data_IF_030373374122
#
_entry.id   IF_030373374122
#
_cell.length_a   1.000
_cell.length_b   1.000
_cell.length_c   1.000
_cell.angle_alpha   90.00
_cell.angle_beta   90.00
_cell.angle_gamma   90.00
#
_symmetry.space_group_name_H-M   'P 1'
#
loop_
_entity.id
_entity.type
_entity.pdbx_description
1 polymer ?
#
# COMPACT_ATOMS: atom_id res chain seq x y z
N UNK A 1 -7.48 25.87 -10.83
CA UNK A 1 -7.14 27.34 -10.34
C UNK A 1 -8.59 27.44 -9.37
N UNK A 2 -9.88 26.95 -9.27
CA UNK A 2 -10.82 26.95 -8.02
C UNK A 2 -10.45 26.41 -7.13
N UNK A 3 -9.33 25.40 -7.06
CA UNK A 3 -8.75 24.72 -5.47
C UNK A 3 -7.49 25.57 -5.10
N UNK A 4 -6.51 26.05 -6.47
CA UNK A 4 -5.81 26.82 -5.91
C UNK A 4 -6.60 28.40 -5.08
N UNK A 5 -7.57 28.75 -5.25
CA UNK A 5 -8.11 29.78 -4.72
C UNK A 5 -8.47 29.36 -3.30
N UNK A 6 -9.20 28.28 -3.22
CA UNK A 6 -9.53 27.86 -1.86
C UNK A 6 -8.46 27.49 -1.10
N UNK A 7 -7.22 26.82 -1.24
CA UNK A 7 -6.16 26.60 -0.94
C UNK A 7 -5.52 28.20 -0.15
N UNK A 8 -5.38 29.01 -0.89
CA UNK A 8 -5.12 30.04 -0.28
C UNK A 8 -6.28 31.04 0.59
N UNK A 9 -7.02 30.96 -0.06
CA UNK A 9 -7.90 31.32 1.25
C UNK A 9 -7.87 30.80 2.74
N UNK A 10 -8.30 29.65 2.41
CA UNK A 10 -7.39 28.39 3.98
C UNK A 10 -6.15 28.32 4.48
N UNK A 11 -5.41 29.08 3.63
CA UNK A 11 -3.62 29.38 4.48
C UNK A 11 -4.06 30.65 5.04
N UNK A 12 -4.32 31.99 4.31
CA UNK A 12 -4.63 32.78 5.54
C UNK A 12 -5.87 33.04 6.76
N UNK A 13 -6.37 31.95 6.53
CA UNK A 13 -7.49 31.92 7.96
C UNK A 13 -6.70 30.84 8.82
N UNK A 14 -5.67 30.43 8.53
CA UNK A 14 -5.03 29.19 9.10
C UNK A 14 -3.79 29.68 10.18
N UNK A 15 -3.61 31.38 9.52
CA UNK A 15 -2.59 31.98 10.98
C UNK A 15 -3.56 31.94 12.69
N UNK A 16 -3.04 31.01 12.89
CA UNK A 16 -3.19 31.21 14.38
C UNK A 16 -4.57 30.46 15.08
N UNK A 17 -5.54 29.79 14.16
CA UNK A 17 -6.50 28.59 14.11
C UNK A 17 -6.06 26.94 14.17
N UNK A 18 -7.20 26.73 14.63
CA UNK A 18 -7.25 25.30 14.38
C UNK A 18 -7.25 24.59 12.68
N UNK A 19 -6.04 23.95 12.47
CA UNK A 19 -6.03 23.50 11.04
C UNK A 19 -7.45 22.48 10.52
N UNK A 20 -7.76 22.93 9.62
CA UNK A 20 -9.17 22.49 8.99
C UNK A 20 -9.25 22.39 7.49
N UNK A 21 -10.55 21.37 7.03
CA UNK A 21 -10.52 21.54 5.52
C UNK A 21 -10.41 19.75 5.37
N UNK A 22 -9.91 19.44 3.82
CA UNK A 22 -9.97 17.80 3.29
C UNK A 22 -8.69 17.61 2.87
N UNK A 23 -8.20 16.92 3.55
CA UNK A 23 -7.02 16.12 2.97
C UNK A 23 -7.19 14.33 2.37
N UNK A 24 -6.86 14.51 0.97
CA UNK A 24 -7.38 13.21 -0.45
C UNK A 24 -6.05 12.67 -0.37
N UNK A 25 -5.82 11.34 0.16
CA UNK A 25 -4.76 9.93 -0.04
C UNK A 25 -5.16 9.14 -0.75
N UNK A 26 -4.69 8.93 -1.47
CA UNK A 26 -4.43 7.68 -2.55
C UNK A 26 -3.92 6.78 -1.63
N UNK A 27 -4.36 5.40 -2.01
CA UNK A 27 -3.81 4.55 -1.32
C UNK A 27 -3.72 3.24 -2.81
N UNK A 28 -2.42 2.64 -2.76
CA UNK A 28 -2.52 1.22 -3.93
C UNK A 28 -3.52 0.21 -3.07
N UNK A 29 -4.12 -0.65 -3.87
CA UNK A 29 -4.96 -1.82 -3.15
C UNK A 29 -3.77 -2.95 -2.74
N UNK A 30 -3.99 -3.56 -1.96
CA UNK A 30 -3.48 -4.26 -1.15
C UNK A 30 -1.94 -3.77 -0.65
N UNK A 31 -1.65 -2.35 -0.17
CA UNK A 31 -0.50 -2.25 0.00
C UNK A 31 -0.87 -2.00 1.65
N UNK A 32 0.48 -1.89 2.15
CA UNK A 32 0.98 -1.94 3.19
C UNK A 32 0.02 -0.15 4.19
N UNK A 33 -0.16 0.31 3.34
CA UNK A 33 -1.40 1.28 3.23
C UNK A 33 -1.97 1.20 4.56
N UNK A 34 -3.02 -0.17 4.30
CA UNK A 34 -3.78 -1.02 5.12
C UNK A 34 -3.61 -1.06 6.78
N UNK A 35 -2.04 -1.22 7.04
CA UNK A 35 -1.40 -1.84 8.88
C UNK A 35 -1.15 0.17 8.81
N UNK A 36 -0.82 1.11 7.87
CA UNK A 36 -1.03 2.49 7.90
C UNK A 36 -1.49 3.05 8.24
N UNK A 37 -2.85 2.80 7.59
CA UNK A 37 -4.19 3.56 7.42
C UNK A 37 -4.80 3.90 8.91
N UNK A 38 -5.36 2.32 9.48
CA UNK A 38 -5.76 2.91 10.53
C UNK A 38 -5.15 4.09 11.70
N UNK A 39 -3.52 3.30 12.05
CA UNK A 39 -2.88 4.37 13.07
C UNK A 39 -2.77 6.24 12.55
N UNK A 40 -2.88 6.49 11.07
CA UNK A 40 -2.74 7.50 10.45
C UNK A 40 -4.23 8.34 10.77
N UNK A 41 -5.59 7.34 10.75
CA UNK A 41 -6.81 7.74 10.82
C UNK A 41 -7.26 8.10 12.21
N UNK A 42 -6.57 7.51 13.53
CA UNK A 42 -6.52 7.39 14.34
C UNK A 42 -5.55 9.12 14.85
N UNK A 43 -4.64 9.31 14.48
CA UNK A 43 -3.79 10.51 14.61
C UNK A 43 -4.67 11.37 14.03
N UNK A 44 -4.94 11.51 13.51
CA UNK A 44 -5.69 12.82 12.55
C UNK A 44 -6.54 12.97 13.19
N UNK A 45 -7.32 12.02 13.50
CA UNK A 45 -8.42 12.08 14.45
C UNK A 45 -8.16 13.23 15.44
N UNK A 46 -7.27 12.17 16.14
CA UNK A 46 -6.51 13.24 17.96
C UNK A 46 -5.81 14.42 17.95
N UNK A 47 -5.18 14.66 16.54
CA UNK A 47 -4.54 15.62 16.54
C UNK A 47 -4.55 16.99 15.61
N UNK A 48 -5.76 16.57 14.78
CA UNK A 48 -6.12 16.82 13.67
C UNK A 48 -7.98 17.19 13.41
N UNK A 49 -8.73 17.45 14.92
CA UNK A 49 -10.16 17.21 14.81
C UNK A 49 -10.74 17.68 13.67
N UNK A 50 -10.36 18.87 13.51
CA UNK A 50 -11.40 19.49 12.26
C UNK A 50 -10.76 18.76 10.52
N UNK A 51 -10.20 18.26 10.67
CA UNK A 51 -9.31 17.65 9.37
C UNK A 51 -10.16 16.52 8.98
N UNK A 52 -11.00 16.52 7.52
CA UNK A 52 -11.31 15.64 7.26
C UNK A 52 -10.83 14.83 6.06
N UNK A 53 -10.28 13.36 6.38
CA UNK A 53 -9.75 12.51 5.76
C UNK A 53 -10.51 12.26 4.69
N UNK A 54 -9.96 11.97 3.32
CA UNK A 54 -10.99 11.48 2.37
C UNK A 54 -9.73 10.54 1.95
N UNK A 55 -9.74 9.00 1.82
CA UNK A 55 -8.85 7.95 1.32
C UNK A 55 -9.60 7.26 -0.12
N UNK A 56 -9.02 7.33 -1.32
CA UNK A 56 -9.41 6.92 -2.84
C UNK A 56 -8.14 5.85 -3.07
N UNK A 57 -9.11 4.13 -3.02
CA UNK A 57 -8.31 3.07 -3.45
C UNK A 57 -8.15 3.07 -4.50
N UNK A 58 -7.46 2.74 -5.43
CA UNK A 58 -7.33 2.39 -6.48
C UNK A 58 -5.80 2.24 -7.24
N UNK A 59 -5.84 1.61 -8.80
CA UNK A 59 -4.15 1.27 -9.04
C UNK A 59 -3.33 2.07 -8.99
N UNK A 60 -1.71 2.66 -8.64
CA UNK A 60 -0.68 2.99 -9.57
C UNK A 60 -1.15 4.01 -10.43
N UNK A 61 -1.30 3.49 -11.17
CA UNK A 61 -1.40 4.46 -12.50
C UNK A 61 -2.50 5.46 -12.51
N UNK A 62 -3.45 5.63 -11.84
CA UNK A 62 -4.97 6.09 -11.84
C UNK A 62 -4.50 7.21 -10.75
N UNK A 63 -3.99 7.01 -9.42
CA UNK A 63 -3.43 7.51 -8.21
C UNK A 63 -2.79 7.97 -8.55
N UNK A 64 -1.06 8.28 -9.92
CA UNK A 64 -0.45 9.26 -10.31
C UNK A 64 -1.49 9.90 -10.98
N UNK A 65 -2.35 9.87 -11.72
CA UNK A 65 -2.89 10.54 -12.93
C UNK A 65 -4.09 11.81 -11.68
N UNK A 66 -4.56 11.25 -10.97
CA UNK A 66 -4.78 11.90 -9.93
C UNK A 66 -3.90 13.39 -8.88
N UNK A 67 -2.83 12.74 -8.31
CA UNK A 67 -1.95 13.43 -7.83
C UNK A 67 -1.25 14.88 -9.05
N UNK A 68 -1.30 14.56 -10.17
CA UNK A 68 -0.42 14.77 -11.24
C UNK A 68 -1.66 15.85 -11.45
N UNK A 69 -3.09 15.90 -11.59
CA UNK A 69 -4.07 16.63 -11.84
C UNK A 69 -4.62 17.41 -10.74
N UNK A 70 -3.97 17.34 -9.26
CA UNK A 70 -3.42 18.28 -8.21
C UNK A 70 -5.29 17.26 -7.35
N UNK A 71 -6.06 16.11 -8.10
CA UNK A 71 -7.20 15.76 -7.54
C UNK A 71 -6.50 14.98 -5.71
N UNK A 72 -5.75 14.50 -6.25
CA UNK A 72 -5.52 14.13 -4.46
C UNK A 72 -4.30 14.86 -4.33
N UNK A 73 -3.68 14.53 -2.64
CA UNK A 73 -2.93 15.78 -2.05
C UNK A 73 -1.53 15.31 -1.79
N UNK A 74 -1.78 13.55 -1.69
CA UNK A 74 -0.75 12.62 -1.54
C UNK A 74 -1.35 11.36 -1.83
N UNK A 75 -0.48 10.69 -2.38
CA UNK A 75 -0.56 8.59 -2.27
C UNK A 75 0.35 7.85 -1.92
N UNK A 76 0.20 6.63 -1.17
CA UNK A 76 1.13 5.74 -1.11
C UNK A 76 1.01 4.35 -1.39
N UNK A 77 2.07 4.32 -2.32
CA UNK A 77 2.05 3.51 -3.82
C UNK A 77 3.59 2.59 -3.35
N UNK A 78 3.36 1.36 -4.00
CA UNK A 78 4.80 0.81 -4.53
C UNK A 78 4.88 0.61 -5.41
N UNK A 79 6.22 1.83 -6.18
CA UNK A 79 6.52 1.85 -6.91
C UNK A 79 8.40 1.95 -6.88
N UNK A 80 8.49 0.93 -8.36
CA UNK A 80 10.38 1.27 -8.74
C UNK A 80 10.72 2.22 -8.95
N UNK A 81 10.45 4.07 -9.34
CA UNK A 81 10.86 4.78 -9.56
C UNK A 81 9.56 6.00 -9.74
N UNK A 82 9.42 7.17 -9.29
CA UNK A 82 8.64 8.09 -9.57
C UNK A 82 8.26 8.30 -11.22
N UNK A 83 7.25 8.63 -11.27
CA UNK A 83 7.05 9.49 -12.77
C UNK A 83 7.42 10.48 -12.54
N UNK A 84 7.33 11.22 -13.72
CA UNK A 84 7.93 12.50 -14.27
C UNK A 84 6.87 13.60 -13.32
N UNK A 85 7.01 14.57 -12.41
CA UNK A 85 6.20 15.49 -11.87
C UNK A 85 5.78 15.16 -10.59
N UNK A 86 6.40 13.85 -10.15
CA UNK A 86 5.64 13.55 -8.73
C UNK A 86 7.32 13.29 -8.17
N UNK A 87 7.43 13.79 -6.59
CA UNK A 87 8.37 13.76 -5.32
C UNK A 87 7.84 12.48 -4.58
N UNK A 88 9.04 11.86 -4.57
CA UNK A 88 8.74 9.95 -3.57
C UNK A 88 9.37 10.37 -2.60
N UNK A 89 9.10 9.97 -1.62
CA UNK A 89 9.63 9.91 -0.56
C UNK A 89 9.47 8.60 0.32
N UNK A 90 10.80 7.89 0.38
CA UNK A 90 10.55 6.29 0.74
C UNK A 90 9.89 6.35 2.26
N UNK A 91 9.08 5.03 2.24
CA UNK A 91 8.75 5.07 3.50
C UNK A 91 9.13 3.13 3.96
N UNK A 92 9.60 2.57 3.41
CA UNK A 92 9.52 1.19 4.29
C UNK A 92 9.67 0.05 2.76
N UNK A 93 10.60 -0.99 3.28
CA UNK A 93 10.50 -1.90 2.04
C UNK A 93 9.76 -3.43 2.54
N UNK A 94 8.81 -3.82 1.80
CA UNK A 94 8.27 -4.98 2.28
C UNK A 94 8.69 -6.06 1.34
N UNK A 95 9.03 -7.20 2.05
CA UNK A 95 8.91 -8.84 1.20
C UNK A 95 8.30 -9.51 1.03
N UNK A 96 7.91 -9.88 -0.30
CA UNK A 96 6.99 -10.58 -0.66
C UNK A 96 7.05 -11.96 -0.15
N UNK A 97 5.45 -12.29 0.02
CA UNK A 97 4.90 -13.68 0.40
C UNK A 97 4.19 -14.62 -0.12
N UNK A 98 4.24 -15.62 -0.52
CA UNK A 98 3.31 -16.37 -1.41
C UNK A 98 2.07 -16.69 -0.19
N UNK A 99 0.74 -16.83 -0.30
CA UNK A 99 -0.47 -17.00 0.48
C UNK A 99 -1.05 -18.05 -0.11
N UNK A 100 -1.80 -18.77 0.48
CA UNK A 100 -2.49 -20.06 0.29
C UNK A 100 -3.51 -20.04 1.53
N UNK A 101 -4.09 -21.49 1.48
CA UNK A 101 -4.97 -22.10 2.22
C UNK A 101 -4.87 -23.80 2.11
N UNK A 102 -4.17 -24.12 1.35
CA UNK A 102 -4.01 -25.62 1.40
C UNK A 102 -2.28 -25.94 1.24
N UNK A 103 -2.04 -27.11 0.89
CA UNK A 103 -0.36 -27.70 1.26
C UNK A 103 0.44 -26.59 1.45
N UNK A 104 0.42 -26.11 2.86
CA UNK A 104 1.47 -25.11 3.32
C UNK A 104 2.85 -25.24 2.70
N UNK A 105 3.60 -24.86 2.57
CA UNK A 105 4.91 -25.08 2.10
C UNK A 105 6.06 -24.99 3.60
N UNK A 106 5.31 -24.80 4.46
CA UNK A 106 6.24 -24.19 5.70
C UNK A 106 6.47 -22.45 5.87
N UNK A 107 7.24 -22.02 6.56
CA UNK A 107 7.65 -20.38 6.52
C UNK A 107 8.18 -20.14 5.46
N UNK A 108 9.08 -20.66 4.44
CA UNK A 108 9.35 -19.90 3.45
C UNK A 108 9.13 -21.23 2.10
N UNK A 109 9.62 -20.44 1.13
CA UNK A 109 9.45 -20.94 -0.27
C UNK A 109 10.05 -20.57 -1.57
N UNK A 110 10.74 -21.71 -2.25
CA UNK A 110 11.49 -21.43 -3.38
C UNK A 110 10.65 -20.89 -4.47
N UNK A 111 10.90 -20.13 -5.35
CA UNK A 111 10.09 -19.76 -6.92
C UNK A 111 9.96 -21.24 -7.25
N UNK A 112 11.05 -21.67 -7.51
CA UNK A 112 10.93 -22.84 -8.23
C UNK A 112 9.46 -23.80 -7.79
N UNK A 113 9.09 -23.97 -6.40
CA UNK A 113 7.70 -24.73 -6.05
C UNK A 113 6.47 -23.77 -6.59
N UNK A 114 7.09 -22.15 -6.03
CA UNK A 114 5.70 -21.36 -6.77
C UNK A 114 5.12 -21.06 -8.49
N UNK A 115 6.50 -21.70 -8.94
CA UNK A 115 5.92 -21.95 -10.47
C UNK A 115 5.31 -22.73 -10.76
N UNK A 116 4.99 -24.61 -10.14
CA UNK A 116 4.20 -25.31 -10.06
C UNK A 116 2.45 -25.32 -9.24
N UNK A 117 2.57 -23.66 -8.91
CA UNK A 117 1.11 -24.03 -8.13
C UNK A 117 0.45 -22.60 -9.13
N UNK A 118 -1.08 -23.09 -8.89
CA UNK A 118 -1.93 -22.03 -9.57
C UNK A 118 -1.81 -20.39 -9.12
N UNK A 119 -1.67 -19.47 -9.69
CA UNK A 119 -1.28 -18.54 -9.36
C UNK A 119 -2.50 -17.55 -10.00
N UNK A 120 -3.34 -16.93 -8.64
CA UNK A 120 -4.14 -15.35 -8.76
C UNK A 120 -3.04 -14.38 -8.66
N UNK A 121 -2.51 -13.29 -9.68
CA UNK A 121 -1.83 -12.17 -9.42
C UNK A 121 -2.51 -10.98 -10.04
N UNK A 122 -2.19 -10.05 -9.62
CA UNK A 122 -2.55 -8.42 -10.63
C UNK A 122 -2.02 -8.09 -11.76
N UNK A 123 -2.96 -7.61 -12.45
CA UNK A 123 -2.26 -7.33 -14.06
C UNK A 123 -0.85 -6.79 -13.64
N UNK A 124 -0.44 -6.68 -15.20
CA UNK A 124 0.80 -6.54 -15.52
C UNK A 124 1.56 -4.88 -15.42
N UNK A 125 0.85 -4.08 -14.99
CA UNK A 125 0.84 -2.27 -14.65
C UNK A 125 1.22 -2.38 -13.19
N UNK A 126 0.97 -3.26 -12.10
CA UNK A 126 1.45 -4.07 -10.87
C UNK A 126 2.66 -3.94 -10.65
N UNK A 127 2.83 -3.47 -9.40
CA UNK A 127 4.46 -3.20 -9.31
C UNK A 127 4.89 -4.70 -8.25
N UNK A 128 3.61 -5.37 -8.16
CA UNK A 128 3.73 -6.83 -7.60
C UNK A 128 3.91 -7.74 -8.54
N UNK A 129 3.53 -7.71 -9.37
CA UNK A 129 3.54 -8.28 -10.74
C UNK A 129 4.40 -7.96 -11.42
N UNK A 130 5.08 -7.13 -11.72
CA UNK A 130 6.21 -6.71 -12.26
C UNK A 130 7.71 -7.13 -11.83
N UNK A 131 7.30 -7.33 -10.65
CA UNK A 131 8.34 -7.82 -9.70
C UNK A 131 8.44 -9.63 -9.76
N UNK A 132 7.40 -9.88 -9.59
CA UNK A 132 7.39 -11.26 -9.73
C UNK A 132 7.75 -12.00 -11.43
N UNK A 133 7.48 -11.57 -12.56
CA UNK A 133 7.56 -11.85 -13.44
C UNK A 133 9.27 -11.41 -13.72
N UNK A 134 9.69 -10.36 -13.56
CA UNK A 134 11.24 -10.19 -13.34
C UNK A 134 12.22 -11.42 -12.65
N UNK A 135 11.28 -11.69 -11.38
CA UNK A 135 12.23 -13.26 -10.42
C UNK A 135 11.77 -14.34 -11.45
N UNK A 136 10.95 -14.23 -11.94
CA UNK A 136 10.69 -15.70 -12.82
C UNK A 136 11.66 -15.87 -13.89
N UNK A 137 11.55 -14.58 -14.96
CA UNK A 137 12.40 -14.34 -15.64
C UNK A 137 13.88 -14.75 -15.76
N UNK A 138 14.35 -14.46 -14.50
CA UNK A 138 15.45 -13.97 -14.36
C UNK A 138 16.15 -16.01 -14.14
N UNK A 139 15.10 -16.25 -13.37
CA UNK A 139 15.11 -17.71 -12.85
C UNK A 139 14.81 -18.83 -14.43
N UNK A 140 14.38 -18.50 -15.40
CA UNK A 140 13.93 -18.67 -16.26
C UNK A 140 13.13 -19.79 -16.16
N UNK A 141 12.09 -19.56 -15.10
CA UNK A 141 10.63 -20.31 -14.52
C UNK A 141 9.77 -19.50 -15.59
N UNK A 142 8.13 -20.05 -15.78
CA UNK A 142 7.19 -19.53 -16.73
C UNK A 142 5.82 -19.65 -14.74
N UNK A 143 5.39 -18.92 -14.90
CA UNK A 143 4.35 -18.68 -13.96
C UNK A 143 3.04 -18.92 -14.38
N UNK A 144 2.12 -20.21 -13.80
CA UNK A 144 0.84 -20.84 -14.15
C UNK A 144 -0.01 -19.60 -13.38
N UNK A 145 -0.42 -18.73 -14.14
CA UNK A 145 -1.00 -17.18 -13.85
C UNK A 145 -2.51 -18.32 -14.46
N UNK A 146 -3.33 -18.41 -13.52
CA UNK A 146 -5.12 -18.48 -13.48
C UNK A 146 -5.83 -17.84 -14.14
N UNK A 147 -5.12 -17.14 -13.12
CA UNK A 147 -6.71 -15.07 -13.30
C UNK A 147 -5.99 -14.13 -12.68
N UNK A 148 -6.39 -13.23 -13.07
CA UNK A 148 -6.09 -11.75 -12.82
C UNK A 148 -6.76 -11.29 -12.31
N UNK A 149 -6.79 -10.65 -10.44
CA UNK A 149 -7.50 -10.01 -9.24
C UNK A 149 -7.20 -9.01 -9.60
N UNK A 150 -7.41 -8.06 -9.29
CA UNK A 150 -7.11 -6.83 -8.39
C UNK A 150 -7.89 -6.38 -7.43
N UNK A 151 -9.49 -7.15 -6.97
CA UNK A 151 -10.09 -6.43 -5.84
C UNK A 151 -9.40 -7.88 -4.68
N UNK A 152 -9.36 -6.83 -3.70
CA UNK A 152 -8.75 -7.80 -2.17
C UNK A 152 -9.83 -8.56 -1.76
N UNK A 153 -11.01 -8.09 -1.83
CA UNK A 153 -12.02 -9.09 -1.38
C UNK A 153 -12.50 -10.18 -2.17
N UNK A 154 -12.00 -9.98 -3.68
CA UNK A 154 -12.38 -11.35 -4.56
C UNK A 154 -11.07 -12.15 -4.41
N UNK A 155 -10.17 -11.60 -4.28
CA UNK A 155 -8.68 -12.29 -4.14
C UNK A 155 -8.76 -13.37 -2.79
N UNK A 156 -9.11 -12.87 -1.29
CA UNK A 156 -9.21 -13.36 -0.41
C UNK A 156 -10.49 -14.42 -0.18
N UNK A 157 -11.31 -14.24 -1.41
CA UNK A 157 -12.77 -15.13 -1.58
C UNK A 157 -11.83 -16.44 -2.40
N UNK A 158 -11.23 -16.37 -3.36
CA UNK A 158 -10.75 -16.99 -4.00
C UNK A 158 -9.53 -17.84 -3.64
N UNK A 159 -9.14 -17.55 -2.76
CA UNK A 159 -7.40 -17.89 -1.91
C UNK A 159 -8.32 -19.05 -0.89
N UNK A 160 -9.28 -17.95 0.12
CA UNK A 160 -10.35 -18.70 0.87
C UNK A 160 -10.98 -20.75 0.66
N UNK A 161 -11.44 -20.47 -0.46
CA UNK A 161 -11.81 -21.34 -1.38
C UNK A 161 -10.94 -22.50 -1.84
N UNK A 162 -9.81 -22.11 -1.71
CA UNK A 162 -8.60 -22.95 -1.72
C UNK A 162 -8.31 -23.32 -3.31
N UNK A 163 -8.84 -22.03 -4.35
CA UNK A 163 -8.34 -22.58 -6.33
C UNK A 163 -7.19 -22.09 -6.40
N UNK A 164 -6.28 -21.46 -5.62
CA UNK A 164 -5.32 -21.60 -5.71
C UNK A 164 -3.97 -20.51 -4.98
N UNK A 165 -3.05 -19.96 -5.32
CA UNK A 165 -1.97 -19.46 -4.34
C UNK A 165 -2.12 -17.59 -4.72
N UNK A 166 -1.68 -17.01 -4.28
CA UNK A 166 -1.10 -15.01 -4.60
C UNK A 166 0.22 -14.75 -4.09
N UNK A 167 0.69 -13.73 -4.79
CA UNK A 167 1.57 -13.17 -3.98
C UNK A 167 1.85 -11.38 -3.86
N UNK A 168 1.87 -11.38 -2.37
CA UNK A 168 1.33 -10.12 -1.97
C UNK A 168 2.61 -9.66 -0.83
N UNK A 169 2.87 -7.89 -0.86
CA UNK A 169 3.66 -7.49 0.01
C UNK A 169 3.15 -8.23 1.48
N UNK A 170 4.22 -8.24 2.57
CA UNK A 170 3.95 -8.74 3.92
C UNK A 170 2.87 -8.30 4.73
N UNK A 171 2.88 -6.96 4.63
CA UNK A 171 1.60 -6.08 5.34
C UNK A 171 -0.03 -6.45 4.54
N UNK A 172 0.09 -6.82 3.66
CA UNK A 172 -0.96 -7.49 2.60
C UNK A 172 -1.38 -9.34 3.04
N UNK A 173 -0.01 -9.42 3.20
CA UNK A 173 0.07 -11.45 3.31
C UNK A 173 -0.73 -12.07 4.42
N UNK A 174 -0.33 -11.16 5.14
CA UNK A 174 -0.85 -11.21 6.54
C UNK A 174 -2.36 -10.74 6.77
N UNK A 175 -2.72 -9.82 6.30
CA UNK A 175 -4.33 -9.19 6.74
C UNK A 175 -4.99 -10.63 5.48
N UNK A 176 -4.99 -10.94 4.35
CA UNK A 176 -5.43 -12.14 3.99
C UNK A 176 -5.33 -13.53 4.29
N UNK A 177 -4.13 -13.68 4.47
CA UNK A 177 -3.60 -14.96 5.33
C UNK A 177 -4.62 -15.31 6.85
N UNK A 178 -4.78 -13.85 7.58
CA UNK A 178 -5.53 -14.21 8.46
C UNK A 178 -7.66 -14.46 7.76
N UNK A 179 -7.57 -13.44 7.00
CA UNK A 179 -9.34 -12.99 6.58
C UNK A 179 -9.63 -14.49 5.96
N UNK A 180 -8.51 -15.49 5.37
CA UNK A 180 -8.82 -16.51 4.44
C UNK A 180 -8.84 -18.21 5.65
N UNK A 181 -8.60 -17.65 6.75
CA UNK A 181 -7.52 -18.66 7.37
C UNK A 181 -6.77 -19.98 6.67
N UNK A 182 -6.35 -18.98 6.40
CA UNK A 182 -4.85 -19.44 5.72
C UNK A 182 -3.41 -19.48 6.26
N UNK A 183 -2.26 -19.43 5.20
CA UNK A 183 -0.96 -19.48 5.48
C UNK A 183 -0.67 -18.70 4.56
N UNK A 184 1.09 -18.14 5.18
CA UNK A 184 1.87 -17.29 4.03
C UNK A 184 3.21 -17.79 4.48
N UNK A 185 3.87 -17.83 3.57
CA UNK A 185 5.07 -18.10 2.94
C UNK A 185 6.34 -17.22 2.75
N UNK A 186 7.66 -16.89 3.23
CA UNK A 186 8.41 -15.70 2.66
C UNK A 186 9.10 -16.63 1.44
N UNK A 187 8.70 -15.55 0.48
CA UNK A 187 9.63 -16.06 -0.96
C UNK A 187 11.15 -15.87 -0.53
N UNK A 188 11.73 -16.94 -1.23
CA UNK A 188 13.26 -16.69 -0.16
C UNK A 188 14.45 -16.72 -1.48
N UNK A 189 13.59 -17.67 -2.33
CA UNK A 189 14.79 -17.63 -3.61
C UNK A 189 14.80 -17.50 -5.51
N UNK A 190 14.57 -16.47 -5.54
CA UNK A 190 15.63 -14.96 -5.20
C UNK A 190 14.34 -14.84 -4.05
N UNK A 191 14.73 -13.72 -3.42
CA UNK A 191 14.17 -12.93 -2.28
C UNK A 191 13.83 -11.58 -2.89
N UNK A 192 12.14 -11.36 -2.91
CA UNK A 192 11.83 -10.21 -3.77
C UNK A 192 10.90 -9.07 -2.60
N UNK A 193 11.30 -8.16 -3.02
CA UNK A 193 11.37 -6.98 -2.05
C UNK A 193 9.97 -5.67 -3.26
N UNK A 194 9.19 -4.89 -2.33
CA UNK A 194 9.10 -4.03 -2.83
C UNK A 194 9.40 -2.56 -2.14
N UNK A 195 9.88 -1.65 -2.48
CA UNK A 195 9.52 -0.39 -2.07
C UNK A 195 8.56 0.53 -2.01
N UNK A 196 7.94 0.54 -0.89
CA UNK A 196 6.68 1.70 -0.49
C UNK A 196 7.17 2.93 -0.09
N UNK A 197 6.42 3.97 -0.91
CA UNK A 197 6.59 5.49 -0.69
C UNK A 197 5.56 5.98 -0.63
N UNK A 198 5.66 7.67 0.02
CA UNK A 198 4.77 8.40 -0.23
C UNK A 198 4.52 9.44 -1.38
N UNK A 199 4.18 9.65 -2.20
CA UNK A 199 4.07 10.28 -3.19
C UNK A 199 3.45 11.41 -3.27
N UNK A 200 4.02 13.10 -3.73
CA UNK A 200 2.94 14.26 -3.82
C UNK A 200 3.51 14.25 -5.25
N UNK A 201 2.58 15.98 -5.75
CA UNK A 201 2.82 16.57 -6.59
C UNK A 201 4.02 17.50 -6.79
N UNK A 202 4.96 17.17 -7.47
CA UNK A 202 6.33 18.42 -7.60
C UNK A 202 5.89 19.47 -8.14
N UNK A 203 4.71 19.72 -8.34
CA UNK A 203 4.33 21.33 -9.11
C UNK A 203 3.63 21.96 -8.25
N UNK A 204 3.73 22.19 -7.29
CA UNK A 204 2.90 22.92 -6.02
C UNK A 204 3.58 22.48 -4.79
N UNK A 205 2.80 23.51 -3.30
CA UNK A 205 2.66 23.31 -2.22
C UNK A 205 2.02 22.47 -1.75
N UNK A 206 1.92 21.57 -0.65
CA UNK A 206 0.63 20.50 0.04
C UNK A 206 0.12 21.88 0.67
N UNK A 207 -1.36 22.01 0.87
CA UNK A 207 -1.74 22.92 2.15
C UNK A 207 -1.72 22.30 3.47
N UNK A 208 -1.28 23.34 4.25
CA UNK A 208 -1.01 23.26 5.76
C UNK A 208 -1.72 22.06 6.43
N UNK A 209 -2.63 21.66 5.97
CA UNK A 209 -3.59 20.62 6.97
C UNK A 209 -2.89 19.39 6.23
N UNK A 210 -2.46 19.24 4.88
CA UNK A 210 -1.89 18.11 4.03
C UNK A 210 -0.47 17.77 4.44
N UNK A 211 -0.14 19.08 4.51
CA UNK A 211 1.57 18.70 5.04
C UNK A 211 1.46 18.26 6.75
N UNK A 212 0.16 18.75 7.30
CA UNK A 212 0.17 18.08 9.08
C UNK A 212 0.11 16.58 8.74
N UNK A 213 -1.11 16.17 8.35
CA UNK A 213 -1.17 14.88 7.67
C UNK A 213 0.28 14.16 7.07
N UNK A 214 0.61 14.34 6.53
CA UNK A 214 1.95 14.15 5.94
C UNK A 214 3.03 13.67 6.65
N UNK A 215 3.25 14.77 7.69
CA UNK A 215 4.31 14.73 8.81
C UNK A 215 3.69 13.69 9.85
N UNK A 216 2.55 13.37 10.45
CA UNK A 216 2.06 12.70 10.95
C UNK A 216 2.34 11.15 10.03
N UNK A 217 1.90 10.91 9.14
CA UNK A 217 2.20 9.70 8.38
C UNK A 217 3.87 9.46 8.11
N UNK A 218 4.58 10.28 8.04
CA UNK A 218 5.96 10.22 7.77
C UNK A 218 6.35 10.19 9.64
N UNK A 219 6.11 10.19 10.43
CA UNK A 219 6.43 9.66 12.00
C UNK A 219 5.63 8.43 12.18
N UNK A 220 4.56 7.74 11.89
CA UNK A 220 4.32 6.77 12.37
C UNK A 220 5.14 5.88 11.45
N UNK A 221 5.51 6.00 10.40
CA UNK A 221 6.54 4.98 9.50
C UNK A 221 7.86 5.02 10.40
N UNK A 222 8.23 6.15 10.67
CA UNK A 222 10.08 6.14 11.28
C UNK A 222 9.99 5.88 12.83
N UNK A 223 8.96 5.36 13.80
CA UNK A 223 8.97 4.79 14.80
C UNK A 223 9.27 3.15 14.48
N UNK A 224 10.03 3.02 14.90
CA UNK A 224 10.32 1.21 14.83
C UNK A 224 9.27 0.42 15.22
N UNK A 225 8.88 -0.34 14.65
CA UNK A 225 7.59 -1.46 15.05
C UNK A 225 7.77 -1.62 16.87
N UNK A 226 8.00 -1.12 17.34
CA UNK A 226 7.83 -1.50 19.04
C UNK A 226 6.61 -2.82 19.20
N UNK A 227 7.26 -3.43 19.36
CA UNK A 227 6.31 -4.88 19.81
C UNK A 227 4.93 -4.77 19.72
N UNK A 228 4.17 -5.44 19.20
CA UNK A 228 2.91 -6.31 18.57
C UNK A 228 2.37 -6.78 20.10
N UNK A 229 3.08 -6.61 20.95
CA UNK A 229 3.09 -7.30 22.34
C UNK A 229 1.76 -7.11 23.47
N UNK A 230 1.72 -5.50 23.13
CA UNK A 230 0.86 -4.57 24.00
C UNK A 230 -1.05 -4.70 23.73
N UNK A 231 -1.34 -4.81 22.48
CA UNK A 231 -2.68 -5.14 22.20
C UNK A 231 -3.32 -6.03 22.55
N UNK A 232 -3.13 -7.06 23.00
CA UNK A 232 -3.77 -8.27 23.52
C UNK A 232 -3.75 -8.68 25.41
N UNK A 233 -3.78 -7.42 25.84
CA UNK A 233 -4.08 -7.14 27.66
C UNK A 233 -5.69 -5.88 28.13
N UNK A 234 -6.24 -5.91 26.90
CA UNK A 234 -7.61 -5.17 27.53
C UNK A 234 -8.54 -6.14 26.87
N UNK A 235 -9.10 -7.24 27.19
CA UNK A 235 -10.56 -7.40 26.93
C UNK A 235 -11.18 -7.97 28.79
#
# INVERSE_FOLDING_TARGET
ILRQCEQAQLAVNNVGQCLRGQVSIGLAPGTAASSVTMPLLQAVRSELPEVTVYLHENSCTVLNDKLLSGQLDMAVLYERAPGSGITSLPLLKEDLYLVGTRDCPGQSVDLTAVAEMNLFLPRDYSAVRLRVDEAFSLRRLTAKIIGEIESIATLTAAIASGMGVTVLPESAARSLSSAANGWMARITTPSMTLPLSLNVSARGTLSPQAQAVKDILMSLVSRPAMDNQELQLVS
#
